data_IF_093731371385
#
_entry.id   IF_093731371385
#
_cell.length_a   1.000
_cell.length_b   1.000
_cell.length_c   1.000
_cell.angle_alpha   90.00
_cell.angle_beta   90.00
_cell.angle_gamma   90.00
#
_symmetry.space_group_name_H-M   'P 1'
#
loop_
_entity.id
_entity.type
_entity.pdbx_description
1 polymer ?
#
# COMPACT_ATOMS: atom_id res chain seq x y z
N UNK A 1 -27.54 -3.91 -13.84
CA UNK A 1 -27.83 -3.00 -15.16
C UNK A 1 -28.46 -3.99 -16.00
N UNK A 2 -29.83 -3.60 -16.20
CA UNK A 2 -30.63 -4.22 -16.84
C UNK A 2 -30.51 -4.80 -18.07
N UNK A 3 -31.07 -6.44 -18.07
CA UNK A 3 -30.82 -7.29 -19.23
C UNK A 3 -30.58 -7.57 -20.74
N UNK A 4 -30.06 -5.70 -21.50
CA UNK A 4 -29.91 -5.55 -22.64
C UNK A 4 -29.03 -6.04 -22.93
N UNK A 5 -29.04 -6.58 -24.06
CA UNK A 5 -28.05 -7.27 -24.92
C UNK A 5 -27.46 -6.07 -26.26
N UNK A 6 -26.13 -5.37 -25.74
CA UNK A 6 -25.83 -4.76 -26.62
C UNK A 6 -24.90 -4.71 -27.46
N UNK A 7 -25.22 -4.94 -28.54
CA UNK A 7 -23.63 -4.66 -30.11
C UNK A 7 -22.76 -4.40 -29.68
N UNK A 8 -21.82 -5.61 -29.83
CA UNK A 8 -20.27 -5.06 -29.77
C UNK A 8 -19.84 -3.60 -30.60
N UNK A 9 -20.43 -3.43 -31.24
CA UNK A 9 -20.14 -2.28 -32.09
C UNK A 9 -20.55 -0.86 -31.14
N UNK A 10 -21.62 -1.04 -29.88
CA UNK A 10 -22.09 -0.14 -29.16
C UNK A 10 -21.27 0.12 -27.51
N UNK A 11 -20.02 -1.01 -27.86
CA UNK A 11 -19.42 -0.80 -26.59
C UNK A 11 -18.13 0.17 -27.18
N UNK A 12 -17.18 0.91 -25.77
CA UNK A 12 -16.00 1.10 -25.97
C UNK A 12 -14.99 0.39 -26.65
N UNK A 13 -13.89 1.03 -27.48
CA UNK A 13 -12.90 0.54 -28.16
C UNK A 13 -12.58 -0.62 -27.40
N UNK A 14 -11.75 -0.11 -26.17
CA UNK A 14 -11.24 -0.87 -25.83
C UNK A 14 -11.80 -2.15 -24.89
N UNK A 15 -13.22 -2.02 -24.71
CA UNK A 15 -13.81 -3.42 -24.44
C UNK A 15 -14.14 -4.24 -25.09
N UNK A 16 -14.14 -3.62 -26.42
CA UNK A 16 -14.47 -4.88 -27.99
C UNK A 16 -12.91 -5.27 -28.03
N UNK A 17 -12.13 -4.44 -27.90
CA UNK A 17 -10.38 -5.33 -27.70
C UNK A 17 -10.21 -6.40 -26.85
N UNK A 18 -10.78 -5.98 -26.02
CA UNK A 18 -10.35 -6.93 -24.60
C UNK A 18 -11.64 -8.40 -25.06
N UNK A 19 -12.57 -7.89 -25.77
CA UNK A 19 -13.18 -9.21 -25.61
C UNK A 19 -12.64 -9.86 -27.13
N UNK A 20 -12.53 -9.40 -28.49
CA UNK A 20 -11.60 -10.16 -28.96
C UNK A 20 -10.35 -10.97 -28.30
N UNK A 21 -9.35 -10.04 -28.22
CA UNK A 21 -8.14 -11.04 -27.05
C UNK A 21 -8.92 -12.22 -26.57
N UNK A 22 -9.32 -12.01 -25.67
CA UNK A 22 -9.63 -13.03 -24.57
C UNK A 22 -11.00 -14.06 -25.11
N UNK A 23 -11.23 -13.69 -26.59
CA UNK A 23 -11.98 -14.94 -27.27
C UNK A 23 -11.09 -15.84 -28.02
N UNK A 24 -10.32 -14.90 -28.81
CA UNK A 24 -9.40 -15.68 -29.53
C UNK A 24 -8.16 -16.31 -28.97
N UNK A 25 -8.17 -16.14 -27.59
CA UNK A 25 -7.08 -16.83 -26.51
C UNK A 25 -8.03 -17.97 -26.10
N UNK A 26 -9.55 -18.26 -25.78
CA UNK A 26 -10.12 -19.09 -25.45
C UNK A 26 -10.37 -19.83 -26.77
N UNK A 27 -10.59 -19.59 -27.87
CA UNK A 27 -10.94 -20.76 -28.56
C UNK A 27 -9.98 -21.80 -28.71
N UNK A 28 -8.62 -20.44 -29.51
CA UNK A 28 -7.29 -21.61 -29.17
C UNK A 28 -6.27 -21.78 -28.49
N UNK A 29 -6.39 -23.14 -27.99
CA UNK A 29 -5.86 -23.70 -26.69
C UNK A 29 -4.64 -24.55 -27.48
N UNK A 30 -3.57 -24.41 -25.97
CA UNK A 30 -2.26 -25.39 -26.11
C UNK A 30 -1.25 -24.55 -27.33
N UNK A 31 -1.53 -23.37 -27.71
CA UNK A 31 -0.81 -22.42 -28.61
C UNK A 31 0.33 -21.51 -27.38
N UNK A 32 1.23 -21.40 -28.44
CA UNK A 32 2.15 -20.24 -28.37
C UNK A 32 1.28 -18.51 -29.19
N UNK A 33 1.26 -17.56 -27.74
CA UNK A 33 0.22 -16.35 -28.19
C UNK A 33 1.23 -15.50 -28.19
N UNK A 34 1.70 -14.86 -29.71
CA UNK A 34 1.77 -13.72 -29.42
C UNK A 34 1.55 -12.32 -29.34
N UNK A 35 1.21 -11.26 -28.64
CA UNK A 35 0.40 -9.97 -28.53
C UNK A 35 1.27 -8.88 -28.00
N UNK A 36 1.21 -7.93 -29.17
CA UNK A 36 1.71 -6.88 -29.39
C UNK A 36 0.81 -5.47 -28.76
N UNK A 37 1.05 -4.72 -27.81
CA UNK A 37 0.97 -3.80 -26.81
C UNK A 37 -0.69 -3.91 -26.64
N UNK A 38 -1.41 -5.18 -26.40
CA UNK A 38 -2.52 -5.61 -25.67
C UNK A 38 -2.99 -4.49 -24.80
N UNK A 39 -2.62 -3.43 -24.42
CA UNK A 39 -3.02 -2.30 -23.30
C UNK A 39 -3.37 -0.93 -24.23
N UNK A 40 -3.54 -1.03 -25.64
CA UNK A 40 -3.51 -0.03 -26.43
C UNK A 40 -5.35 0.18 -26.09
N UNK A 41 -5.66 1.58 -26.36
CA UNK A 41 -7.06 1.96 -25.73
C UNK A 41 -7.68 1.69 -24.57
N UNK A 42 -6.97 0.69 -23.26
CA UNK A 42 -7.40 -0.30 -22.24
C UNK A 42 -7.33 0.96 -21.23
N UNK A 43 -7.99 0.48 -20.00
CA UNK A 43 -7.89 1.23 -19.37
C UNK A 43 -7.15 -0.01 -18.12
N UNK A 44 -6.04 0.49 -17.28
CA UNK A 44 -5.27 -0.42 -16.59
C UNK A 44 -5.79 -1.85 -15.74
N UNK A 45 -7.37 -1.61 -15.33
CA UNK A 45 -7.86 -2.32 -14.53
C UNK A 45 -8.71 -3.49 -15.42
N UNK A 46 -8.46 -2.70 -17.17
CA UNK A 46 -9.31 -4.33 -17.63
C UNK A 46 -7.93 -5.06 -18.72
N UNK A 47 -6.71 -4.57 -18.21
CA UNK A 47 -5.36 -5.03 -18.53
C UNK A 47 -4.88 -6.08 -17.79
N UNK A 48 -5.38 -5.45 -16.53
CA UNK A 48 -5.29 -6.36 -15.34
C UNK A 48 -6.17 -8.12 -15.27
N UNK A 49 -7.40 -7.16 -15.32
CA UNK A 49 -8.54 -8.60 -15.91
C UNK A 49 -8.33 -9.47 -16.85
N UNK A 50 -7.99 -8.97 -17.61
CA UNK A 50 -7.77 -9.47 -19.37
C UNK A 50 -6.40 -10.27 -18.65
N UNK A 51 -5.45 -10.20 -18.43
CA UNK A 51 -4.15 -11.18 -17.55
C UNK A 51 -4.77 -12.35 -17.00
N UNK A 52 -5.43 -11.35 -15.75
CA UNK A 52 -6.06 -12.66 -14.92
C UNK A 52 -7.08 -13.91 -15.43
N UNK A 53 -7.57 -13.39 -16.39
CA UNK A 53 -8.70 -13.96 -17.39
C UNK A 53 -8.03 -15.14 -18.03
N UNK A 54 -6.70 -14.51 -19.00
CA UNK A 54 -6.25 -15.56 -19.51
C UNK A 54 -4.90 -16.79 -19.21
N UNK A 55 -4.72 -16.48 -17.80
CA UNK A 55 -4.36 -17.07 -17.04
C UNK A 55 -5.02 -18.54 -16.06
N UNK A 56 -6.38 -17.70 -16.08
CA UNK A 56 -7.21 -18.50 -15.21
C UNK A 56 -8.15 -19.41 -16.26
N UNK A 57 -8.35 -19.14 -17.54
CA UNK A 57 -9.22 -19.92 -18.38
C UNK A 57 -8.45 -20.31 -19.94
N UNK A 58 -7.39 -20.36 -19.99
CA UNK A 58 -6.49 -20.50 -20.90
C UNK A 58 -5.10 -21.27 -20.27
N UNK A 59 -4.74 -21.87 -21.48
CA UNK A 59 -3.89 -22.74 -21.24
C UNK A 59 -2.94 -23.16 -22.50
N UNK A 60 -2.73 -21.77 -22.88
CA UNK A 60 -1.40 -20.75 -23.94
C UNK A 60 -0.52 -20.38 -23.19
N UNK A 61 0.83 -20.58 -24.12
CA UNK A 61 1.76 -19.77 -23.26
C UNK A 61 1.63 -18.51 -24.20
N UNK A 62 2.20 -17.18 -23.03
CA UNK A 62 1.85 -16.09 -24.39
C UNK A 62 3.26 -15.38 -23.54
N UNK A 63 3.36 -14.64 -25.06
CA UNK A 63 4.59 -13.54 -24.99
C UNK A 63 3.86 -12.13 -25.17
N UNK A 64 4.54 -10.96 -24.69
CA UNK A 64 3.90 -10.56 -24.89
C UNK A 64 4.45 -9.02 -24.78
N UNK A 65 4.60 -8.23 -25.85
CA UNK A 65 5.45 -7.21 -25.92
C UNK A 65 4.27 -6.06 -25.55
N UNK A 66 4.96 -5.10 -24.62
CA UNK A 66 4.29 -4.33 -23.26
C UNK A 66 4.76 -3.02 -23.22
N UNK A 67 4.18 -1.92 -23.13
CA UNK A 67 4.53 -0.92 -22.64
C UNK A 67 4.40 -0.64 -21.05
N UNK A 68 3.32 -1.33 -20.22
CA UNK A 68 2.11 -1.22 -19.60
C UNK A 68 2.47 -1.55 -18.26
N UNK A 69 3.22 -0.87 -17.30
CA UNK A 69 3.42 -1.20 -15.83
C UNK A 69 2.35 -1.88 -15.22
N UNK A 70 1.07 -2.59 -15.74
CA UNK A 70 -0.02 -3.47 -14.87
C UNK A 70 0.22 -4.37 -15.93
N UNK A 71 1.04 -4.54 -16.83
CA UNK A 71 1.57 -6.05 -17.60
C UNK A 71 2.40 -6.70 -16.80
N UNK A 72 3.32 -5.81 -16.61
CA UNK A 72 4.85 -6.04 -16.00
C UNK A 72 4.42 -6.47 -14.67
N UNK A 73 3.88 -5.65 -13.51
CA UNK A 73 3.60 -6.22 -12.18
C UNK A 73 2.88 -7.50 -11.94
N UNK A 74 2.69 -8.10 -13.32
CA UNK A 74 1.59 -9.40 -13.03
C UNK A 74 2.47 -10.30 -12.25
N UNK A 75 2.23 -10.72 -10.98
CA UNK A 75 2.33 -12.16 -10.15
C UNK A 75 2.76 -13.16 -11.13
N UNK A 76 3.46 -13.71 -10.45
CA UNK A 76 4.54 -14.67 -11.94
C UNK A 76 4.61 -15.21 -13.32
N UNK A 77 4.53 -14.14 -13.74
CA UNK A 77 5.27 -13.71 -15.13
C UNK A 77 6.94 -13.85 -15.41
N UNK A 78 7.59 -14.04 -16.11
CA UNK A 78 8.61 -13.47 -16.69
C UNK A 78 9.09 -12.19 -17.33
N UNK A 79 10.07 -11.00 -16.60
CA UNK A 79 9.67 -9.98 -17.64
C UNK A 79 10.89 -9.77 -18.04
N UNK A 80 11.15 -9.48 -19.43
CA UNK A 80 12.37 -9.16 -19.83
C UNK A 80 12.36 -7.83 -20.74
N UNK A 81 13.66 -6.84 -19.98
CA UNK A 81 13.85 -5.60 -20.51
C UNK A 81 14.71 -5.80 -21.71
N UNK A 82 14.01 -5.00 -22.99
CA UNK A 82 14.79 -4.70 -24.25
C UNK A 82 15.08 -2.86 -24.23
N UNK A 83 16.80 -3.06 -24.53
CA UNK A 83 17.20 -1.90 -24.52
C UNK A 83 17.98 -1.61 -25.75
N UNK A 84 18.08 -0.64 -27.23
CA UNK A 84 18.61 -0.24 -27.64
C UNK A 84 19.80 0.68 -27.41
N UNK A 85 20.82 0.71 -27.49
CA UNK A 85 21.86 1.70 -27.44
C UNK A 85 21.98 2.69 -28.40
N UNK A 86 21.65 1.96 -29.68
CA UNK A 86 21.24 2.71 -31.32
C UNK A 86 22.64 1.88 -31.71
N UNK A 87 23.42 0.84 -31.68
CA UNK A 87 24.31 0.51 -31.84
C UNK A 87 24.01 -1.21 -31.87
N UNK A 88 23.55 -1.93 -30.82
CA UNK A 88 23.02 -3.10 -30.67
C UNK A 88 21.61 -2.93 -29.65
N UNK A 89 20.97 -4.43 -29.54
CA UNK A 89 19.51 -4.39 -28.67
C UNK A 89 20.25 -5.39 -27.62
N UNK A 90 19.69 -4.96 -26.36
CA UNK A 90 20.16 -5.90 -25.29
C UNK A 90 19.04 -6.13 -24.34
N UNK A 91 18.76 -7.46 -23.50
CA UNK A 91 17.67 -8.37 -23.18
C UNK A 91 18.08 -8.39 -21.72
N UNK A 92 17.60 -7.93 -20.98
CA UNK A 92 18.06 -8.17 -19.42
C UNK A 92 16.68 -8.42 -18.41
N UNK A 93 16.60 -9.79 -17.82
CA UNK A 93 15.79 -10.43 -17.08
C UNK A 93 15.64 -9.47 -16.10
N UNK A 94 14.26 -9.25 -15.62
CA UNK A 94 14.06 -8.22 -14.51
C UNK A 94 13.59 -9.33 -13.53
N UNK A 95 14.30 -9.87 -12.35
CA UNK A 95 13.81 -10.57 -11.73
C UNK A 95 13.68 -10.09 -10.04
N UNK A 96 13.97 -9.36 -9.63
CA UNK A 96 13.67 -8.26 -8.29
C UNK A 96 12.77 -7.20 -9.05
N UNK A 97 11.94 -6.87 -7.80
CA UNK A 97 10.94 -5.86 -7.61
C UNK A 97 11.53 -4.74 -7.84
N UNK A 98 13.11 -4.57 -7.80
CA UNK A 98 13.02 -2.95 -7.75
C UNK A 98 13.98 -2.88 -8.94
N UNK A 99 14.18 -3.82 -10.03
CA UNK A 99 14.52 -3.94 -11.48
C UNK A 99 13.63 -3.86 -12.42
N UNK A 100 12.31 -4.33 -11.91
CA UNK A 100 11.20 -3.91 -12.06
C UNK A 100 10.23 -2.83 -11.89
N UNK A 101 10.88 -2.05 -10.97
CA UNK A 101 10.62 -0.28 -10.25
C UNK A 101 11.24 0.33 -11.60
N UNK A 102 12.70 0.12 -11.79
CA UNK A 102 13.56 0.38 -12.73
C UNK A 102 13.04 0.68 -14.43
N UNK A 103 12.48 -0.46 -14.34
CA UNK A 103 12.12 -0.73 -15.81
C UNK A 103 10.51 0.29 -16.58
N UNK A 104 9.67 0.24 -15.25
CA UNK A 104 8.58 1.56 -15.27
C UNK A 104 9.33 2.64 -15.37
N UNK A 105 10.29 3.26 -14.34
CA UNK A 105 10.70 4.31 -14.31
C UNK A 105 11.67 4.42 -15.64
N UNK A 106 12.04 3.71 -16.32
CA UNK A 106 12.48 3.95 -17.73
C UNK A 106 11.74 3.72 -18.69
N UNK A 107 10.49 3.06 -18.76
CA UNK A 107 9.08 3.44 -19.08
C UNK A 107 8.62 4.67 -19.30
N UNK A 108 9.01 5.81 -18.30
CA UNK A 108 8.45 7.17 -17.91
C UNK A 108 7.10 7.07 -17.03
N UNK A 109 7.08 5.85 -16.92
CA UNK A 109 5.93 5.72 -15.68
C UNK A 109 6.45 6.13 -14.33
N UNK A 110 5.59 7.16 -14.26
CA UNK A 110 5.88 7.43 -12.50
C UNK A 110 5.11 6.68 -11.36
N UNK A 111 5.97 6.75 -10.10
CA UNK A 111 5.61 5.93 -9.32
C UNK A 111 4.34 6.31 -9.01
N UNK A 112 3.42 7.65 -9.61
CA UNK A 112 2.32 7.66 -9.78
C UNK A 112 1.11 6.80 -10.80
N UNK A 113 1.47 6.59 -11.73
CA UNK A 113 1.09 5.57 -12.82
C UNK A 113 0.93 4.14 -11.94
N UNK A 114 1.52 3.70 -10.96
CA UNK A 114 1.82 2.56 -10.15
C UNK A 114 0.57 2.26 -9.71
N UNK A 115 -0.39 3.82 -9.02
CA UNK A 115 -1.27 4.18 -8.16
C UNK A 115 -2.55 3.59 -9.06
N UNK A 116 -2.97 2.20 -9.37
CA UNK A 116 -3.83 2.29 -10.29
C UNK A 116 -4.95 1.63 -9.22
N UNK A 117 -5.24 1.72 -7.46
CA UNK A 117 -5.83 1.48 -6.76
C UNK A 117 -7.02 2.60 -6.42
N UNK A 118 -8.61 2.21 -6.71
CA UNK A 118 -9.45 3.81 -6.63
C UNK A 118 -9.09 4.10 -5.56
N UNK A 119 -8.69 3.91 -4.27
CA UNK A 119 -7.90 4.79 -3.21
C UNK A 119 -6.87 3.91 -2.72
N UNK A 120 -5.83 5.44 -2.09
CA UNK A 120 -4.51 4.98 -1.76
C UNK A 120 -4.15 5.60 -0.43
N UNK A 121 -3.65 4.28 0.70
CA UNK A 121 -3.23 5.11 1.81
C UNK A 121 -1.95 4.59 1.94
N UNK A 122 -0.90 6.40 2.75
CA UNK A 122 0.17 6.52 2.82
C UNK A 122 0.57 6.21 4.16
N UNK A 123 1.34 5.13 4.57
CA UNK A 123 1.60 5.09 5.90
C UNK A 123 3.47 5.17 6.04
N UNK A 124 4.09 5.31 7.04
CA UNK A 124 5.37 5.36 7.71
C UNK A 124 6.01 4.22 7.31
N UNK A 125 5.49 2.85 7.90
CA UNK A 125 6.52 1.95 7.86
C UNK A 125 5.41 0.53 7.55
N UNK A 126 6.43 -0.76 6.98
CA UNK A 126 6.05 -2.04 6.94
C UNK A 126 4.72 -2.62 8.44
N UNK A 127 5.00 -1.96 9.77
CA UNK A 127 4.28 -2.54 11.16
C UNK A 127 2.42 -1.80 10.49
N UNK A 128 3.05 -0.69 10.49
CA UNK A 128 1.95 0.40 10.23
C UNK A 128 0.88 -0.79 8.93
N UNK A 129 1.28 -0.61 8.00
CA UNK A 129 0.42 -1.33 6.79
C UNK A 129 -0.62 -3.02 7.27
N UNK A 130 0.13 -3.54 8.34
CA UNK A 130 0.29 -4.80 8.68
C UNK A 130 -1.05 -4.51 9.70
N UNK A 131 -1.00 -3.49 10.54
CA UNK A 131 -2.41 -3.03 11.35
C UNK A 131 -3.11 -2.23 10.37
N UNK A 132 -3.18 -1.21 9.99
CA UNK A 132 -4.26 -0.63 9.28
C UNK A 132 -4.69 -1.85 8.18
N UNK A 133 -4.06 -2.67 7.52
CA UNK A 133 -4.99 -3.88 6.55
C UNK A 133 -5.73 -4.25 7.92
N UNK A 134 -5.43 -4.90 8.68
CA UNK A 134 -5.97 -5.87 9.37
C UNK A 134 -7.09 -5.35 10.44
N UNK A 135 -6.89 -3.88 10.67
CA UNK A 135 -8.41 -3.37 11.01
C UNK A 135 -9.41 -2.45 10.20
N UNK A 136 -8.85 -2.65 8.54
CA UNK A 136 -9.97 -2.49 7.54
C UNK A 136 -10.86 -3.65 7.33
N UNK A 137 -9.90 -4.52 7.48
CA UNK A 137 -10.16 -5.97 7.46
C UNK A 137 -11.63 -6.55 7.90
N UNK A 138 -11.75 -5.93 9.57
CA UNK A 138 -12.43 -6.35 10.24
C UNK A 138 -13.71 -5.30 10.51
N UNK A 139 -13.50 -3.82 9.82
CA UNK A 139 -14.46 -3.00 9.91
C UNK A 139 -15.37 -3.58 8.52
N UNK A 140 -14.56 -3.74 7.34
CA UNK A 140 -15.21 -4.61 6.23
C UNK A 140 -14.56 -5.47 5.08
N UNK A 141 -14.88 -6.27 5.54
CA UNK A 141 -14.38 -7.61 4.79
C UNK A 141 -14.18 -7.67 3.56
N UNK A 142 -15.10 -6.86 2.93
CA UNK A 142 -15.31 -6.42 1.44
C UNK A 142 -13.97 -5.81 0.82
N UNK A 143 -13.67 -5.29 1.52
CA UNK A 143 -11.92 -4.29 1.21
C UNK A 143 -11.09 -5.18 1.17
N UNK A 144 -10.24 -4.89 0.07
CA UNK A 144 -9.05 -6.07 -0.53
C UNK A 144 -8.19 -5.23 -1.06
N UNK A 145 -6.56 -4.98 -0.34
CA UNK A 145 -5.57 -4.41 -0.85
C UNK A 145 -5.38 -4.92 -2.10
N UNK A 146 -4.72 -4.17 -3.22
CA UNK A 146 -4.58 -4.42 -4.72
C UNK A 146 -5.86 -4.50 -5.64
N UNK A 147 -6.72 -4.29 -5.06
CA UNK A 147 -8.44 -4.50 -5.61
C UNK A 147 -9.21 -2.94 -5.50
N UNK A 148 -9.20 -2.68 -3.89
CA UNK A 148 -9.92 -1.55 -3.91
C UNK A 148 -8.90 -0.38 -2.93
N UNK A 149 -7.98 -0.80 -2.45
CA UNK A 149 -7.26 0.21 -2.47
C UNK A 149 -5.84 -0.55 -2.18
N UNK A 150 -4.81 0.51 -2.28
CA UNK A 150 -3.47 0.20 -2.27
C UNK A 150 -2.78 0.73 -1.03
N UNK A 151 -1.85 0.48 -0.30
CA UNK A 151 -1.12 0.93 0.81
C UNK A 151 0.14 0.88 0.06
N UNK A 152 0.79 1.98 0.46
CA UNK A 152 2.47 2.57 0.10
C UNK A 152 3.16 3.43 0.79
N UNK A 153 4.58 3.23 1.35
CA UNK A 153 5.01 3.99 2.25
C UNK A 153 6.15 4.77 2.06
N UNK A 154 5.61 6.11 2.71
CA UNK A 154 6.59 7.30 2.06
C UNK A 154 7.48 7.01 2.78
N UNK A 155 8.30 6.47 3.92
CA UNK A 155 9.53 6.12 4.48
C UNK A 155 9.99 7.31 4.94
N UNK A 156 11.02 7.18 6.09
CA UNK A 156 11.67 8.08 6.66
C UNK A 156 12.33 9.03 6.12
N UNK A 157 12.39 9.13 4.78
CA UNK A 157 13.46 9.91 3.76
C UNK A 157 12.42 11.33 3.21
N UNK A 158 11.19 10.80 3.03
CA UNK A 158 10.57 11.83 2.98
C UNK A 158 9.49 12.11 3.88
N UNK A 159 9.47 11.50 4.74
CA UNK A 159 9.26 12.31 6.53
C UNK A 159 10.55 13.57 6.44
N UNK A 160 12.11 13.20 6.55
CA UNK A 160 12.78 13.85 6.53
C UNK A 160 13.21 15.09 5.48
N UNK A 161 12.25 14.87 4.54
CA UNK A 161 12.14 16.05 3.09
C UNK A 161 11.00 16.81 4.08
N UNK A 162 10.02 16.09 4.28
CA UNK A 162 8.89 17.38 4.45
C UNK A 162 9.45 17.96 5.95
N UNK A 163 10.09 17.50 6.61
CA UNK A 163 10.45 18.19 7.76
C UNK A 163 11.68 19.62 7.33
N UNK A 164 12.43 19.56 5.60
CA UNK A 164 13.60 20.17 5.58
C UNK A 164 13.03 21.07 4.51
N UNK A 165 12.56 20.86 3.33
CA UNK A 165 12.53 22.05 2.25
C UNK A 165 11.11 21.69 1.96
N UNK A 166 10.73 22.93 1.29
CA UNK A 166 9.21 23.25 0.46
C UNK A 166 9.19 22.74 -0.34
N UNK A 167 9.79 21.77 -1.06
CA UNK A 167 9.47 21.02 -2.51
C UNK A 167 9.46 19.89 -2.31
N UNK A 168 9.50 19.24 -1.26
CA UNK A 168 8.85 17.86 -0.68
C UNK A 168 7.65 17.97 0.16
N UNK A 169 7.06 18.23 0.05
CA UNK A 169 6.01 18.69 0.87
C UNK A 169 4.83 19.46 -1.02
N UNK A 170 5.40 19.97 -1.60
CA UNK A 170 4.85 20.30 -2.70
C UNK A 170 5.10 18.92 -3.80
N UNK A 171 6.09 18.12 -3.78
CA UNK A 171 5.76 16.95 -4.11
C UNK A 171 5.12 16.03 -3.69
N UNK A 172 4.62 15.97 -2.53
CA UNK A 172 3.32 14.91 -1.79
C UNK A 172 2.32 15.68 -1.64
N UNK A 173 1.86 17.39 -2.41
CA UNK A 173 1.14 18.04 -2.65
C UNK A 173 0.30 17.20 -3.93
N UNK A 174 1.83 17.61 -4.80
CA UNK A 174 1.24 16.37 -6.37
C UNK A 174 0.88 15.41 -6.21
N UNK A 175 1.16 14.68 -5.24
CA UNK A 175 0.24 13.62 -5.09
C UNK A 175 -1.03 13.41 -5.07
N UNK A 176 -1.40 14.34 -4.60
CA UNK A 176 -3.01 14.44 -4.53
C UNK A 176 -3.36 15.14 -5.79
N UNK A 177 -2.76 15.73 -6.68
CA UNK A 177 -3.42 16.40 -8.15
C UNK A 177 -3.44 14.44 -8.98
N UNK A 178 -2.76 13.09 -7.90
CA UNK A 178 -2.55 12.16 -9.31
C UNK A 178 -3.76 11.02 -8.78
N UNK A 179 -4.30 11.21 -7.22
CA UNK A 179 -5.55 9.94 -6.94
C UNK A 179 -6.10 11.30 -6.11
N UNK A 180 -7.53 11.35 -6.56
CA UNK A 180 -8.19 12.16 -5.38
C UNK A 180 -8.61 11.46 -4.35
N UNK A 181 -8.72 10.14 -4.13
CA UNK A 181 -9.26 9.09 -2.79
C UNK A 181 -8.09 9.15 -2.36
N UNK A 182 -7.33 9.92 -1.75
CA UNK A 182 -5.95 9.32 -0.95
C UNK A 182 -6.14 9.57 0.79
N UNK A 183 -5.79 8.96 1.77
CA UNK A 183 -5.50 9.14 2.82
C UNK A 183 -4.20 8.80 3.38
N UNK A 184 -3.61 9.92 4.57
CA UNK A 184 -2.43 9.97 4.65
C UNK A 184 -2.31 9.90 6.36
N UNK A 185 -1.76 8.65 7.23
CA UNK A 185 -1.52 8.51 8.05
C UNK A 185 -0.42 8.45 8.91
N UNK A 186 -0.72 9.49 9.95
CA UNK A 186 0.94 10.08 10.49
C UNK A 186 1.20 9.96 11.78
N UNK A 187 2.02 9.36 12.49
CA UNK A 187 2.39 9.74 13.94
C UNK A 187 2.59 11.11 14.54
N UNK A 188 1.90 10.80 15.36
CA UNK A 188 1.43 12.53 16.07
C UNK A 188 3.18 13.21 16.60
N UNK A 189 3.71 12.08 17.31
CA UNK A 189 5.31 12.24 18.02
C UNK A 189 5.11 13.07 19.24
N UNK A 190 3.22 13.25 19.73
CA UNK A 190 3.22 14.05 21.10
C UNK A 190 3.54 13.86 22.31
N UNK A 191 4.58 13.98 23.21
CA UNK A 191 4.96 13.56 24.46
C UNK A 191 3.45 14.14 25.54
N UNK A 192 2.99 14.60 24.82
CA UNK A 192 1.69 15.02 26.02
C UNK A 192 0.18 15.50 25.04
N UNK A 193 -0.58 15.54 25.60
CA UNK A 193 -2.31 15.80 24.80
C UNK A 193 -1.93 17.76 24.98
N UNK A 194 -1.05 18.73 25.51
CA UNK A 194 -0.98 19.91 25.11
C UNK A 194 0.03 20.04 23.87
N UNK A 195 0.97 19.45 23.70
CA UNK A 195 1.81 19.22 22.72
C UNK A 195 1.37 19.63 21.72
N UNK A 196 1.28 20.78 20.70
CA UNK A 196 1.86 20.94 19.34
C UNK A 196 2.06 20.17 18.47
N UNK A 197 1.11 19.85 17.25
CA UNK A 197 1.59 19.13 16.00
C UNK A 197 2.57 20.30 15.28
N UNK A 198 3.91 19.08 14.67
CA UNK A 198 5.07 19.42 13.96
C UNK A 198 4.56 20.52 13.45
N UNK A 199 5.46 21.81 12.55
CA UNK A 199 4.80 22.77 11.74
C UNK A 199 4.32 22.10 10.37
N UNK A 200 4.89 20.83 9.67
CA UNK A 200 4.82 19.91 8.69
C UNK A 200 3.62 19.33 8.50
N UNK A 201 3.54 18.47 9.64
CA UNK A 201 1.90 17.65 9.96
C UNK A 201 0.97 18.71 9.91
N UNK A 202 0.91 20.15 10.32
CA UNK A 202 0.28 20.74 11.14
C UNK A 202 -0.12 21.18 9.19
N UNK A 203 1.12 21.55 8.72
CA UNK A 203 0.74 22.04 7.24
C UNK A 203 0.15 21.17 6.49
N UNK A 204 0.45 19.90 6.44
CA UNK A 204 0.18 18.49 5.39
C UNK A 204 -1.92 18.60 5.63
N UNK A 205 -1.96 18.46 7.55
CA UNK A 205 -3.72 19.00 7.59
C UNK A 205 -4.48 19.87 6.80
N UNK A 206 -3.37 21.37 7.33
CA UNK A 206 -4.59 22.20 6.20
C UNK A 206 -4.70 21.87 4.85
N UNK A 207 -3.41 21.63 4.29
CA UNK A 207 -3.69 21.54 2.56
C UNK A 207 -4.80 20.25 2.32
N UNK A 208 -4.40 18.58 2.87
CA UNK A 208 -5.02 18.12 2.81
C UNK A 208 -6.84 18.04 2.75
N UNK A 209 -6.98 19.02 3.76
CA UNK A 209 -8.92 19.10 4.39
C UNK A 209 -9.15 20.27 3.20
N UNK A 210 -8.63 20.99 2.39
CA UNK A 210 -8.80 21.75 1.60
C UNK A 210 -9.26 20.83 0.09
N UNK A 211 -8.54 20.00 -0.12
CA UNK A 211 -8.70 18.69 -0.91
C UNK A 211 -9.59 18.14 -1.45
N UNK A 212 -9.90 17.11 -0.01
CA UNK A 212 -10.72 16.49 0.11
C UNK A 212 -10.35 14.87 0.82
N UNK A 213 -8.78 14.69 0.90
CA UNK A 213 -8.33 13.71 0.92
C UNK A 213 -8.45 13.86 2.44
N UNK A 214 -8.13 11.75 3.10
CA UNK A 214 -8.56 11.54 4.19
C UNK A 214 -6.56 12.16 4.98
N UNK A 215 -7.29 12.69 6.22
CA UNK A 215 -5.64 12.58 7.03
C UNK A 215 -6.12 12.30 8.54
N UNK A 216 -4.93 11.11 9.03
CA UNK A 216 -4.69 10.08 9.89
C UNK A 216 -4.06 10.79 10.68
N UNK A 217 -3.86 12.13 11.61
CA UNK A 217 -3.11 11.58 12.80
C UNK A 217 -3.41 11.26 13.63
N UNK A 218 -2.28 10.68 14.56
CA UNK A 218 -2.60 9.23 15.73
C UNK A 218 -2.98 10.63 16.86
N UNK A 219 -4.01 9.91 17.56
CA UNK A 219 -4.33 10.74 18.66
C UNK A 219 -3.27 10.46 20.16
N UNK A 220 -2.56 9.72 19.54
CA UNK A 220 -1.44 8.98 20.62
C UNK A 220 -0.01 9.31 19.86
N UNK A 221 0.81 9.03 20.63
CA UNK A 221 2.39 9.38 19.95
C UNK A 221 2.71 8.48 18.68
N UNK A 222 2.37 7.34 18.48
CA UNK A 222 2.34 6.64 17.29
C UNK A 222 1.08 5.99 17.38
N UNK A 223 1.44 4.88 15.99
CA UNK A 223 0.51 4.23 15.48
C UNK A 223 -0.12 2.94 16.54
N UNK A 224 1.06 2.22 17.46
CA UNK A 224 1.11 1.12 18.04
C UNK A 224 -0.02 2.29 19.05
N UNK A 225 0.41 3.07 19.72
CA UNK A 225 -1.17 3.47 21.00
C UNK A 225 -2.49 2.67 20.94
N UNK A 226 -2.82 2.66 19.32
CA UNK A 226 -4.17 2.31 19.53
C UNK A 226 -4.21 0.91 19.78
N UNK A 227 -3.05 -0.12 20.05
CA UNK A 227 -3.48 -1.50 20.81
C UNK A 227 -3.46 -1.37 22.05
N UNK A 228 -4.32 -2.71 22.79
CA UNK A 228 -4.36 -2.46 24.36
C UNK A 228 -2.14 -2.78 24.54
N UNK A 229 -1.92 -2.14 25.40
CA UNK A 229 -0.83 -2.34 25.71
C UNK A 229 -0.63 -3.56 26.35
N UNK A 230 -1.55 -4.26 26.81
CA UNK A 230 -0.79 -5.68 27.75
C UNK A 230 -0.50 -6.98 26.53
N UNK A 231 -1.57 -6.68 25.34
CA UNK A 231 -1.23 -7.36 24.00
C UNK A 231 0.07 -6.75 23.12
N UNK A 232 0.88 -5.66 23.14
CA UNK A 232 1.91 -5.53 22.84
C UNK A 232 2.72 -5.88 23.56
N UNK A 233 2.90 -5.35 24.46
CA UNK A 233 4.02 -5.75 25.83
C UNK A 233 3.86 -7.67 25.81
N UNK A 234 3.08 -8.28 25.80
CA UNK A 234 3.09 -10.07 25.39
C UNK A 234 3.53 -10.45 24.07
N UNK A 235 3.01 -9.84 23.13
CA UNK A 235 4.37 -9.41 21.94
C UNK A 235 5.32 -9.59 22.22
N UNK A 236 6.04 -8.43 22.94
CA UNK A 236 7.45 -8.14 22.66
C UNK A 236 8.12 -9.09 23.68
N UNK A 237 7.92 -9.45 24.68
CA UNK A 237 8.21 -10.81 25.31
C UNK A 237 8.21 -11.89 24.55
N UNK A 238 7.27 -12.40 24.04
CA UNK A 238 7.20 -13.37 23.39
C UNK A 238 8.81 -13.14 22.18
N UNK A 239 8.71 -12.06 21.70
CA UNK A 239 9.55 -11.78 20.58
C UNK A 239 11.54 -11.80 20.91
N UNK A 240 11.15 -10.95 22.35
CA UNK A 240 12.98 -10.59 22.71
C UNK A 240 12.81 -11.88 24.59
N UNK A 241 12.59 -12.76 24.18
CA UNK A 241 12.41 -13.29 25.77
C UNK A 241 13.92 -13.70 26.56
N UNK A 242 14.82 -13.45 25.59
CA UNK A 242 16.64 -13.15 26.35
C UNK A 242 16.49 -11.71 26.82
N UNK A 243 15.74 -10.79 26.50
CA UNK A 243 16.70 -9.59 27.30
C UNK A 243 15.15 -9.07 27.72
N UNK A 244 13.61 -8.89 27.41
CA UNK A 244 12.52 -8.72 28.52
C UNK A 244 12.31 -8.90 29.77
N UNK A 245 12.16 -7.45 30.40
CA UNK A 245 12.08 -8.23 31.78
C UNK A 245 10.73 -7.64 32.23
N UNK A 246 10.69 -6.45 32.08
CA UNK A 246 8.60 -6.27 32.54
C UNK A 246 8.37 -4.53 31.23
N UNK A 247 7.31 -4.61 31.28
CA UNK A 247 6.86 -3.34 30.53
C UNK A 247 6.87 -2.01 31.23
N UNK A 248 7.27 -1.04 30.59
CA UNK A 248 7.36 0.45 30.85
C UNK A 248 6.31 0.89 30.70
N UNK A 249 5.91 2.22 31.28
CA UNK A 249 4.49 2.65 30.99
C UNK A 249 3.81 2.79 29.67
N UNK A 250 2.59 2.68 29.52
CA UNK A 250 1.62 2.41 28.50
C UNK A 250 0.87 3.43 27.87
N UNK A 251 0.79 4.54 28.61
CA UNK A 251 -0.13 6.06 28.12
C UNK A 251 0.10 6.16 26.96
N UNK A 252 -1.14 7.06 26.09
CA UNK A 252 -1.20 7.51 25.11
C UNK A 252 -0.36 8.04 24.50
N UNK A 253 0.74 9.13 24.84
CA UNK A 253 1.56 9.57 24.40
C UNK A 253 3.38 8.71 25.10
N UNK A 254 3.32 7.80 25.99
CA UNK A 254 4.17 6.63 25.75
C UNK A 254 4.80 6.43 24.51
N UNK A 255 6.01 5.59 24.75
CA UNK A 255 6.58 5.29 23.38
C UNK A 255 6.15 3.56 23.71
N UNK A 256 4.92 3.20 22.76
CA UNK A 256 4.71 1.62 22.85
C UNK A 256 5.06 0.49 23.07
N UNK A 257 6.44 0.85 22.41
CA UNK A 257 7.23 -0.53 22.54
C UNK A 257 8.56 -0.42 22.92
N UNK A 258 8.49 0.43 23.92
CA UNK A 258 9.86 0.12 25.25
C UNK A 258 9.63 -0.62 25.81
N UNK A 259 10.51 -1.18 26.73
CA UNK A 259 10.14 -2.17 27.81
C UNK A 259 11.89 -2.33 28.51
N UNK A 260 11.67 -2.46 29.44
CA UNK A 260 13.01 -2.63 30.31
C UNK A 260 13.49 -4.09 30.47
N UNK A 261 14.70 -3.59 30.15
CA UNK A 261 15.59 -4.91 29.94
C UNK A 261 16.27 -5.91 31.26
N UNK A 262 16.61 -6.72 30.88
CA UNK A 262 17.29 -7.87 32.09
C UNK A 262 18.39 -7.54 32.52
N UNK A 263 18.62 -6.89 33.80
CA UNK A 263 20.04 -6.94 33.94
C UNK A 263 21.40 -7.69 33.97
N UNK A 264 21.83 -7.07 32.60
CA UNK A 264 23.29 -7.40 32.04
C UNK A 264 24.54 -6.85 32.30
N UNK A 265 25.45 -7.48 32.66
CA UNK A 265 26.75 -6.45 32.84
C UNK A 265 27.30 -5.88 31.73
N UNK A 266 26.77 -5.77 30.77
CA UNK A 266 27.52 -4.96 29.51
C UNK A 266 26.58 -4.07 29.06
N UNK A 267 25.18 -3.79 29.58
CA UNK A 267 24.39 -2.72 29.17
C UNK A 267 23.95 -1.74 29.65
N UNK A 268 24.78 -0.40 29.71
CA UNK A 268 24.60 0.88 30.45
C UNK A 268 22.99 1.56 30.50
N UNK A 269 22.21 0.79 29.61
CA UNK A 269 21.16 1.52 28.75
C UNK A 269 19.44 0.43 29.40
N UNK A 270 19.28 0.70 30.58
CA UNK A 270 18.05 -0.09 30.97
C UNK A 270 16.71 -0.17 30.23
N UNK A 271 16.42 0.42 29.30
CA UNK A 271 15.73 0.75 28.06
C UNK A 271 15.94 0.15 26.64
N UNK A 272 14.93 -0.66 26.64
CA UNK A 272 14.86 -1.39 25.05
C UNK A 272 14.51 -0.32 24.57
N UNK A 273 14.66 0.44 23.28
CA UNK A 273 14.19 1.12 22.65
C UNK A 273 13.94 0.67 21.30
N UNK A 274 14.77 -0.30 20.35
CA UNK A 274 15.12 -1.19 19.18
C UNK A 274 13.87 -2.49 18.95
N UNK A 275 12.47 -2.28 19.15
CA UNK A 275 11.62 -3.56 19.12
C UNK A 275 11.15 -3.84 17.46
N UNK A 276 11.86 -5.07 17.50
CA UNK A 276 11.12 -5.78 16.27
C UNK A 276 9.76 -4.97 15.87
N UNK A 277 9.11 -3.91 15.45
CA UNK A 277 7.92 -3.35 14.86
C UNK A 277 7.12 -4.59 14.32
N UNK A 278 7.72 -4.54 13.33
CA UNK A 278 7.28 -5.47 11.95
C UNK A 278 7.20 -7.05 12.72
N UNK A 279 7.77 -7.53 13.06
CA UNK A 279 7.42 -8.99 14.14
C UNK A 279 6.63 -9.15 15.09
N UNK A 280 6.21 -7.86 15.86
CA UNK A 280 5.29 -7.47 16.81
C UNK A 280 3.89 -7.21 16.30
N UNK A 281 3.73 -6.61 15.22
CA UNK A 281 2.48 -6.14 14.14
C UNK A 281 2.32 -7.63 13.77
N UNK A 282 2.53 -8.47 13.15
CA UNK A 282 2.89 -9.52 12.30
C UNK A 282 2.03 -10.76 13.71
N UNK A 283 2.54 -10.64 14.29
CA UNK A 283 1.77 -11.68 15.93
C UNK A 283 1.11 -11.17 16.56
N UNK A 284 0.58 -10.09 16.87
CA UNK A 284 -1.01 -9.28 17.07
C UNK A 284 -1.96 -9.28 15.94
N UNK A 285 -1.63 -9.41 15.01
CA UNK A 285 -2.76 -9.87 13.32
C UNK A 285 -2.38 -10.96 13.25
N UNK A 286 -2.12 -12.27 13.75
CA UNK A 286 -1.90 -13.27 13.26
C UNK A 286 -3.36 -14.14 13.37
N UNK A 287 -3.68 -14.60 12.79
CA UNK A 287 -5.14 -15.49 12.68
C UNK A 287 -6.19 -14.91 12.74
N UNK A 288 -6.84 -13.16 12.39
CA UNK A 288 -7.49 -12.55 12.21
C UNK A 288 -8.15 -12.10 13.60
N UNK A 289 -7.21 -12.21 14.60
CA UNK A 289 -7.15 -11.92 16.34
C UNK A 289 -8.46 -10.39 16.19
N UNK A 290 -8.74 -10.68 17.38
CA UNK A 290 -10.18 -9.22 17.34
C UNK A 290 -9.38 -8.12 18.05
N UNK A 291 -10.24 -7.04 16.99
CA UNK A 291 -9.48 -5.33 17.44
C UNK A 291 -10.69 -5.02 18.36
N UNK A 292 -9.88 -4.36 19.12
CA UNK A 292 -10.69 -3.09 20.29
C UNK A 292 -10.29 -1.63 19.34
N UNK A 293 -11.43 -1.76 19.29
CA UNK A 293 -11.98 -0.81 18.48
C UNK A 293 -12.00 1.01 19.81
N UNK A 294 -12.46 0.18 20.55
CA UNK A 294 -12.68 1.55 21.83
C UNK A 294 -11.01 2.23 22.06
N UNK A 295 -10.03 2.17 21.38
CA UNK A 295 -9.31 2.77 21.87
C UNK A 295 -8.87 3.31 20.93
N UNK A 296 -8.64 4.70 21.92
CA UNK A 296 -8.53 6.45 21.56
C UNK A 296 -9.66 6.95 20.52
N UNK A 297 -9.40 7.72 18.76
CA UNK A 297 -10.38 7.80 18.12
C UNK A 297 -10.28 6.50 16.56
N UNK A 298 -9.39 5.01 17.17
CA UNK A 298 -9.32 4.22 16.13
C UNK A 298 -10.84 3.84 15.16
N UNK A 299 -11.81 3.67 15.95
CA UNK A 299 -12.80 3.63 15.10
C UNK A 299 -13.74 4.42 14.53
N UNK A 300 -13.36 5.97 14.74
CA UNK A 300 -13.82 6.79 14.19
C UNK A 300 -13.04 6.91 12.42
N UNK A 301 -11.56 7.00 13.22
CA UNK A 301 -10.31 6.75 11.85
C UNK A 301 -10.53 5.71 11.02
N UNK A 302 -10.80 4.64 11.19
CA UNK A 302 -10.94 3.22 10.53
C UNK A 302 -12.26 3.44 9.81
N UNK A 303 -12.93 3.93 10.34
CA UNK A 303 -14.55 4.10 9.33
C UNK A 303 -14.07 5.15 8.51
N UNK A 304 -13.97 5.98 8.41
CA UNK A 304 -13.28 7.40 7.73
C UNK A 304 -12.51 6.78 6.07
N UNK A 305 -11.82 5.76 6.82
CA UNK A 305 -10.65 5.55 5.81
C UNK A 305 -11.71 4.47 4.81
N UNK A 306 -12.49 3.23 5.34
CA UNK A 306 -12.93 2.51 4.92
C UNK A 306 -14.08 3.44 3.94
N UNK A 307 -15.13 4.40 4.24
CA UNK A 307 -16.14 4.83 3.88
C UNK A 307 -15.36 5.56 2.91
N UNK A 308 -13.98 6.62 2.70
CA UNK A 308 -13.44 6.80 1.42
C UNK A 308 -13.14 5.81 0.08
N UNK A 309 -12.48 4.49 1.04
CA UNK A 309 -12.76 3.47 -0.24
C UNK A 309 -13.37 2.80 -0.67
N UNK A 310 -14.54 2.52 0.18
CA UNK A 310 -15.98 2.78 -0.61
C UNK A 310 -16.27 3.40 -1.25
N UNK A 311 -16.43 4.39 -0.85
CA UNK A 311 -16.80 5.44 -2.11
C UNK A 311 -15.92 5.54 -3.49
N UNK A 312 -14.89 5.32 -2.93
CA UNK A 312 -13.69 5.48 -4.49
C UNK A 312 -14.06 4.02 -5.52
N UNK A 313 -14.74 3.06 -4.98
CA UNK A 313 -14.98 2.01 -5.51
C UNK A 313 -16.22 1.72 -6.27
N UNK A 314 -17.38 2.59 -5.39
CA UNK A 314 -19.01 2.67 -5.83
C UNK A 314 -19.70 1.57 -5.31
N UNK A 315 -19.24 1.41 -3.93
CA UNK A 315 -19.53 0.17 -2.90
C UNK A 315 -20.82 1.05 -1.97
#
# INVERSE_FOLDING_TARGET
>A
MDNKVLPLSSLGTGIHEVILIAAFCTIHQHKIMCLEEPEIHLHPVLQRKLIRYLKENTENQYFIATHSAAFIDTPGTSVFQVRNDGTQTFVDAAVTKDQHRKICDDLGYRASDILQANAVIWVEGPSDRIYVKHWLKQIDDRLTEGEHYAIMFYGGSLMRHLTADDSAIDDFINLQNLNRNFALILDSDKDDATAELKPAAQRLKDEIAKTGGVIWITQGREIENYLPHEQLQEALKTLHPRIYNAPLAGGTYDHAFYFERKDTASCAEKTFKSGDKVGAATHICQDDAPVDFSMLDLQERITELADMISKANGL
#
